data_IF_712775552966
#
_entry.id   IF_712775552966
#
_cell.length_a   1.000
_cell.length_b   1.000
_cell.length_c   1.000
_cell.angle_alpha   90.00
_cell.angle_beta   90.00
_cell.angle_gamma   90.00
#
_symmetry.space_group_name_H-M   'P 1'
#
loop_
_entity.id
_entity.type
_entity.pdbx_description
1 polymer ?
#
# COMPACT_ATOMS: atom_id res chain seq x y z
N UNK A 1 -12.31 -16.08 -0.24
CA UNK A 1 -10.70 -15.95 -1.01
C UNK A 1 -10.95 -15.45 -2.10
N UNK A 2 -10.52 -14.01 -2.70
CA UNK A 2 -10.16 -13.50 -4.02
C UNK A 2 -8.86 -14.02 -3.84
N UNK A 3 -8.36 -14.55 -5.47
CA UNK A 3 -6.58 -14.36 -5.53
C UNK A 3 -6.42 -13.10 -6.13
N UNK A 4 -5.20 -12.27 -5.90
CA UNK A 4 -4.48 -11.10 -6.08
C UNK A 4 -3.78 -11.60 -6.96
N UNK A 5 -3.69 -10.54 -7.80
CA UNK A 5 -2.84 -10.58 -8.94
C UNK A 5 -1.44 -9.45 -8.86
N UNK A 6 -0.84 -10.13 -7.77
CA UNK A 6 0.70 -9.51 -6.89
C UNK A 6 1.67 -9.21 -7.76
N UNK A 7 2.12 -7.93 -8.00
CA UNK A 7 3.03 -7.62 -8.78
C UNK A 7 4.50 -7.69 -8.08
N UNK A 8 5.55 -8.11 -9.13
CA UNK A 8 6.95 -9.02 -8.75
C UNK A 8 7.36 -7.75 -7.53
N UNK A 9 7.07 -6.20 -7.77
CA UNK A 9 7.99 -5.69 -6.71
C UNK A 9 6.83 -5.09 -5.65
N UNK A 10 5.74 -5.88 -5.33
CA UNK A 10 5.04 -5.77 -4.21
C UNK A 10 5.62 -6.66 -3.07
N UNK A 11 5.73 -6.62 -2.28
CA UNK A 11 5.95 -7.26 -0.68
C UNK A 11 4.66 -7.35 0.38
N UNK A 12 4.89 -8.27 0.96
CA UNK A 12 3.77 -9.25 1.86
C UNK A 12 3.07 -7.95 2.44
N UNK A 13 3.86 -7.07 3.05
CA UNK A 13 3.31 -6.07 3.95
C UNK A 13 2.71 -4.54 2.57
N UNK A 14 2.80 -5.14 1.97
CA UNK A 14 1.95 -4.23 1.06
C UNK A 14 0.36 -4.66 1.79
N UNK A 15 -0.13 -5.43 0.35
CA UNK A 15 -1.38 -6.18 1.10
C UNK A 15 -2.09 -5.88 2.79
N UNK A 16 -0.90 -6.23 3.69
CA UNK A 16 -1.31 -5.69 4.69
C UNK A 16 -1.61 -4.19 5.09
N UNK A 17 -1.35 -3.55 4.42
CA UNK A 17 -1.13 -1.97 4.70
C UNK A 17 -2.76 -1.64 3.60
N UNK A 18 -3.29 -2.20 2.71
CA UNK A 18 -3.78 -1.78 2.24
C UNK A 18 -5.28 -2.27 2.61
N UNK A 19 -5.01 -3.81 3.65
CA UNK A 19 -6.18 -3.93 4.66
C UNK A 19 -6.42 -3.42 5.21
N UNK A 20 -4.76 -2.80 5.53
CA UNK A 20 -5.60 -1.98 7.22
C UNK A 20 -6.48 -0.62 6.48
N UNK A 21 -6.05 -0.14 5.23
CA UNK A 21 -6.74 1.28 4.85
C UNK A 21 -7.86 1.10 4.24
N UNK A 22 -8.72 -0.40 4.39
CA UNK A 22 -9.77 -0.60 3.54
C UNK A 22 -10.87 -0.29 4.49
N UNK A 23 -10.50 -0.84 5.86
CA UNK A 23 -11.18 -1.27 7.42
C UNK A 23 -10.85 0.42 7.64
N UNK A 24 -10.33 0.80 7.49
CA UNK A 24 -9.88 2.55 8.05
C UNK A 24 -9.95 3.21 6.86
N UNK A 25 -10.95 4.46 6.72
CA UNK A 25 -10.51 5.14 5.59
C UNK A 25 -9.64 6.33 5.04
N UNK A 26 -8.92 5.79 6.12
CA UNK A 26 -7.72 6.62 6.00
C UNK A 26 -6.52 6.47 7.57
N UNK A 27 -5.18 6.56 7.18
CA UNK A 27 -4.42 6.52 8.42
C UNK A 27 -2.77 6.93 8.35
N UNK A 28 -1.64 7.26 9.19
CA UNK A 28 -0.94 7.65 8.68
C UNK A 28 0.27 6.75 8.57
N UNK A 29 0.94 6.98 8.46
CA UNK A 29 2.48 5.39 8.17
C UNK A 29 2.55 5.52 9.93
N UNK A 30 2.81 6.26 10.84
CA UNK A 30 3.26 5.92 12.55
C UNK A 30 1.73 5.22 12.90
N UNK A 31 0.61 4.98 12.50
CA UNK A 31 -0.75 4.70 12.83
C UNK A 31 -0.75 2.87 12.19
N UNK A 32 -0.24 2.50 11.03
CA UNK A 32 -0.35 1.92 10.04
C UNK A 32 0.91 1.22 10.71
N UNK A 33 2.22 1.32 11.79
CA UNK A 33 3.59 0.56 12.00
C UNK A 33 3.32 0.08 13.10
N UNK A 34 1.85 0.59 13.89
CA UNK A 34 1.35 0.04 15.08
C UNK A 34 0.20 -1.19 15.10
N UNK A 35 -0.09 -1.27 13.65
CA UNK A 35 -1.11 -2.49 13.37
C UNK A 35 -0.57 -3.66 13.93
N UNK A 36 -1.17 -4.75 14.45
CA UNK A 36 -1.29 -6.10 14.21
C UNK A 36 -0.91 -7.11 13.06
N UNK A 37 -0.05 -7.71 13.02
CA UNK A 37 0.48 -8.24 11.59
C UNK A 37 1.20 -6.77 10.60
N UNK A 38 1.91 -6.10 11.18
CA UNK A 38 2.60 -5.23 10.19
C UNK A 38 4.03 -5.34 11.07
N UNK A 39 5.05 -5.69 10.61
CA UNK A 39 6.57 -5.95 10.87
C UNK A 39 7.17 -4.77 10.50
N UNK A 40 7.15 -3.93 10.32
CA UNK A 40 8.09 -2.55 10.11
C UNK A 40 7.93 -1.73 11.38
N UNK A 41 9.10 -0.71 10.93
CA UNK A 41 8.85 1.07 10.85
C UNK A 41 7.94 2.06 10.17
N UNK A 42 8.03 2.70 10.98
CA UNK A 42 7.15 3.99 10.38
C UNK A 42 7.93 4.47 8.94
N UNK A 43 9.31 4.27 9.04
CA UNK A 43 9.87 4.81 7.78
C UNK A 43 9.78 3.88 6.60
N UNK A 44 9.67 2.80 6.98
CA UNK A 44 9.27 1.64 6.21
C UNK A 44 8.10 1.37 5.77
N UNK A 45 6.84 1.44 6.54
CA UNK A 45 5.87 1.73 6.25
C UNK A 45 5.35 3.04 5.05
N UNK A 46 5.95 4.17 5.16
CA UNK A 46 5.91 5.18 4.92
C UNK A 46 6.35 5.22 3.46
N UNK A 47 7.89 4.45 3.13
CA UNK A 47 8.33 4.38 2.13
C UNK A 47 7.49 3.22 1.16
N UNK A 48 6.80 2.14 1.74
CA UNK A 48 5.89 1.46 1.05
C UNK A 48 4.50 2.48 0.08
N UNK A 49 3.97 3.24 1.14
CA UNK A 49 2.85 3.92 0.91
C UNK A 49 3.54 4.57 -0.68
N UNK A 50 4.40 5.37 -0.13
CA UNK A 50 5.25 6.02 -1.70
C UNK A 50 5.07 4.98 -2.80
N UNK A 51 5.73 3.95 -2.64
CA UNK A 51 5.53 2.45 -4.05
C UNK A 51 4.15 2.16 -4.17
N UNK A 52 3.15 2.31 -3.32
CA UNK A 52 1.62 1.98 -3.82
C UNK A 52 1.17 2.99 -4.22
N UNK A 53 1.66 4.32 -3.84
CA UNK A 53 0.90 5.86 -4.19
C UNK A 53 1.79 5.78 -6.17
N UNK A 54 2.71 5.31 -6.18
CA UNK A 54 3.09 5.17 -7.55
C UNK A 54 2.40 3.96 -8.31
N UNK A 55 2.11 3.15 -8.04
CA UNK A 55 1.11 2.04 -8.43
C UNK A 55 -0.49 2.49 -8.33
N UNK A 56 -1.15 3.89 -8.29
CA UNK A 56 -2.57 3.94 -7.84
C UNK A 56 -3.13 3.21 -6.31
N UNK A 57 -2.52 2.43 -6.42
CA UNK A 57 -3.14 1.60 -5.03
C UNK A 57 -3.03 2.51 -3.65
N UNK A 58 -2.90 3.33 -3.24
CA UNK A 58 -3.32 4.81 -2.31
C UNK A 58 -3.18 5.79 -2.54
N UNK A 59 -3.76 7.03 -1.87
CA UNK A 59 -3.20 8.30 -2.38
C UNK A 59 -2.78 8.86 -0.88
N UNK A 60 -2.21 9.97 -1.04
CA UNK A 60 -2.08 11.03 -0.22
C UNK A 60 -3.39 12.14 0.01
N UNK A 61 -3.47 12.43 1.53
CA UNK A 61 -4.54 13.68 1.52
C UNK A 61 -3.66 14.63 1.95
N UNK A 62 -2.47 14.83 2.36
CA UNK A 62 -1.66 15.49 2.75
C UNK A 62 -0.45 15.90 1.88
N UNK A 63 0.07 17.43 1.71
CA UNK A 63 1.44 17.90 1.20
C UNK A 63 2.56 17.33 1.53
N UNK A 64 2.56 16.91 2.76
CA UNK A 64 3.78 16.32 3.52
C UNK A 64 3.80 14.28 3.79
N UNK A 65 2.35 14.02 2.87
CA UNK A 65 2.56 12.65 2.68
C UNK A 65 2.58 11.56 4.05
N UNK A 66 1.87 12.59 5.05
CA UNK A 66 1.57 11.57 6.13
C UNK A 66 0.33 10.95 6.15
N UNK A 67 -1.14 11.22 5.99
CA UNK A 67 -2.10 11.21 6.14
C UNK A 67 -2.30 9.71 4.12
N UNK A 68 -2.25 8.79 4.60
CA UNK A 68 -2.92 7.95 3.94
C UNK A 68 -4.97 7.15 3.45
N UNK A 69 -4.83 7.46 2.11
CA UNK A 69 -5.89 6.69 1.67
C UNK A 69 -6.05 5.51 0.63
N UNK A 70 -6.95 4.74 1.11
CA UNK A 70 -7.06 3.99 0.10
C UNK A 70 -7.82 4.22 -1.34
N UNK A 71 -7.42 3.82 -2.41
CA UNK A 71 -7.99 4.48 -3.64
C UNK A 71 -8.77 3.63 -4.54
N UNK A 72 -9.46 3.46 -5.40
CA UNK A 72 -10.44 2.94 -5.80
C UNK A 72 -9.84 1.68 -6.74
N UNK A 73 -8.55 2.27 -7.41
CA UNK A 73 -7.71 0.46 -7.72
C UNK A 73 -7.47 0.08 -7.03
N UNK A 74 -6.81 0.11 -5.12
CA UNK A 74 -6.52 -0.38 -4.09
C UNK A 74 -7.55 -1.33 -4.24
N UNK A 75 -9.11 -0.80 -3.90
CA UNK A 75 -9.66 -1.56 -3.48
C UNK A 75 -9.85 -3.10 -4.85
N UNK A 76 -9.93 -2.78 -5.62
CA UNK A 76 -10.19 -3.47 -6.84
C UNK A 76 -8.83 -4.03 -6.79
N UNK A 77 -8.12 -4.24 -6.45
CA UNK A 77 -6.54 -5.04 -5.95
C UNK A 77 -6.71 -5.76 -5.10
N UNK A 78 -7.33 -5.14 -4.07
CA UNK A 78 -7.55 -6.28 -3.02
C UNK A 78 -8.71 -7.47 -3.34
N UNK A 79 -9.73 -6.90 -4.24
CA UNK A 79 -11.02 -7.43 -4.54
C UNK A 79 -10.63 -8.56 -5.58
N UNK A 80 -9.17 -8.55 -6.18
CA UNK A 80 -8.67 -9.71 -7.38
C UNK A 80 -9.31 -8.90 -8.32
N UNK A 81 -9.83 -7.77 -8.80
CA UNK A 81 -10.07 -7.48 -9.88
C UNK A 81 -9.27 -7.01 -11.18
N UNK A 82 -8.43 -6.19 -10.65
CA UNK A 82 -6.85 -5.63 -11.27
C UNK A 82 -5.91 -6.53 -11.06
N UNK A 83 -4.94 -6.40 -12.21
CA UNK A 83 -3.64 -6.86 -12.45
C UNK A 83 -2.56 -5.76 -12.15
N UNK A 84 -1.76 -5.85 -11.38
CA UNK A 84 -0.66 -4.52 -11.10
C UNK A 84 0.57 -4.73 -11.58
N UNK A 85 0.77 -5.81 -11.96
CA UNK A 85 1.72 -6.08 -13.14
C UNK A 85 1.72 -5.26 -14.50
N UNK A 86 0.48 -5.58 -14.43
CA UNK A 86 0.59 -4.04 -15.94
C UNK A 86 0.54 -3.09 -15.86
N UNK A 87 0.87 -2.44 -14.55
CA UNK A 87 0.56 -1.00 -14.45
C UNK A 87 2.35 -0.02 -14.36
N UNK A 88 1.82 0.83 -14.69
CA UNK A 88 3.62 1.59 -14.72
C UNK A 88 4.49 1.06 -13.88
N UNK A 89 5.70 0.68 -13.80
CA UNK A 89 6.39 0.44 -12.45
C UNK A 89 6.75 1.41 -11.22
N UNK A 90 6.64 1.38 -10.15
CA UNK A 90 6.69 1.98 -9.33
C UNK A 90 8.03 2.85 -9.26
N UNK A 91 8.04 4.13 -9.18
CA UNK A 91 9.65 4.82 -9.01
C UNK A 91 10.67 4.11 -8.45
N UNK A 92 10.53 3.89 -7.54
CA UNK A 92 12.13 2.88 -6.68
C UNK A 92 11.21 2.07 -5.61
N UNK A 93 10.51 0.91 -5.89
CA UNK A 93 10.76 -0.15 -5.06
C UNK A 93 11.70 -0.41 -4.31
N UNK A 94 12.46 0.17 -3.11
CA UNK A 94 13.43 -0.56 -2.11
C UNK A 94 12.81 -1.81 -1.83
N UNK A 95 13.82 -3.05 -2.39
CA UNK A 95 13.01 -4.16 -1.38
C UNK A 95 13.67 -3.68 0.36
N UNK A 96 13.01 -3.95 1.41
CA UNK A 96 13.72 -3.73 2.89
C UNK A 96 14.28 -4.94 2.82
N UNK A 97 15.92 -4.64 3.18
CA UNK A 97 16.89 -5.22 3.75
C UNK A 97 16.35 -6.24 5.18
#
# INVERSE_FOLDING_TARGET
MTIRKTARWQQCIDDRILEHLRDDSWSTASQIALQDGIHATEAQVQERCRVLADADLVAFLTEDQDLVELTTEGEQYLEGEVDVELYPRPRHPRLME
#
